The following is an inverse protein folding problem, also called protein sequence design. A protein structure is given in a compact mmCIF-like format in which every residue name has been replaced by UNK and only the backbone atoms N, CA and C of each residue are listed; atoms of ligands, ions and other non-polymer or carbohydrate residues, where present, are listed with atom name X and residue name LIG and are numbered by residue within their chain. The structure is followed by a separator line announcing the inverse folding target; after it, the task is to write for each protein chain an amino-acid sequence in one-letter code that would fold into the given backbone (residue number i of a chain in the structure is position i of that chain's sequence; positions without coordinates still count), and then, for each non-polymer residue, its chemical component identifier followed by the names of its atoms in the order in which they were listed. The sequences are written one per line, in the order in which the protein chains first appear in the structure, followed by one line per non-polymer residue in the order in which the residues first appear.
data_IF_836531366789
#
_entry.id   IF_836531366789
#
_cell.length_a   1.000
_cell.length_b   1.000
_cell.length_c   1.000
_cell.angle_alpha   90.00
_cell.angle_beta   90.00
_cell.angle_gamma   90.00
#
_symmetry.space_group_name_H-M   'P 1'
#
loop_
_entity.id
_entity.type
_entity.pdbx_description
1 polymer ?
#
# COMPACT_ATOMS: atom_id res chain seq x y z
N UNK A 1 23.65 17.38 1.56
CA UNK A 1 22.26 17.20 1.76
C UNK A 1 22.38 15.90 1.75
N UNK A 2 22.08 15.28 3.71
CA UNK A 2 21.79 13.66 3.29
C UNK A 2 20.60 13.52 3.27
N UNK A 3 19.83 12.59 2.01
CA UNK A 3 18.66 11.95 1.84
C UNK A 3 18.38 11.44 2.85
N UNK A 4 17.78 11.67 4.04
CA UNK A 4 17.14 11.13 5.36
C UNK A 4 16.14 10.30 5.32
N UNK A 5 15.28 9.48 3.72
CA UNK A 5 14.10 9.03 3.54
C UNK A 5 14.33 8.34 1.91
N UNK A 6 15.48 7.28 1.48
CA UNK A 6 15.74 6.89 0.92
C UNK A 6 15.99 4.74 1.24
N UNK A 7 15.20 4.49 2.00
CA UNK A 7 15.26 3.31 3.14
C UNK A 7 14.56 2.07 1.84
N UNK A 8 15.10 1.57 0.85
CA UNK A 8 14.72 0.55 0.60
C UNK A 8 14.59 -0.79 1.18
N UNK A 9 13.08 -1.50 1.43
CA UNK A 9 12.55 -2.56 1.90
C UNK A 9 13.20 -3.80 0.96
N UNK A 10 13.60 -4.56 1.14
CA UNK A 10 14.01 -5.70 0.34
C UNK A 10 13.63 -7.52 1.64
N UNK A 11 12.80 -7.20 2.19
CA UNK A 11 12.07 -8.36 3.08
C UNK A 11 11.56 -7.91 4.34
N UNK A 12 10.34 -8.20 3.94
CA UNK A 12 9.56 -8.30 5.71
C UNK A 12 8.99 -9.68 6.17
N UNK A 13 9.37 -9.47 7.52
CA UNK A 13 8.42 -10.74 8.06
C UNK A 13 7.64 -10.49 9.32
N UNK A 14 7.15 -11.04 9.44
CA UNK A 14 6.22 -11.69 11.15
C UNK A 14 6.28 -12.33 12.00
N UNK A 15 7.01 -11.90 13.26
CA UNK A 15 7.28 -12.14 14.48
C UNK A 15 5.98 -13.13 14.93
N UNK A 16 6.13 -14.10 15.94
CA UNK A 16 4.80 -14.50 17.10
C UNK A 16 4.40 -13.45 17.84
N UNK A 17 5.13 -12.64 18.14
CA UNK A 17 4.39 -11.43 18.70
C UNK A 17 3.30 -10.65 18.05
N UNK A 18 3.25 -11.06 16.57
CA UNK A 18 2.40 -9.83 15.59
C UNK A 18 3.00 -8.69 14.67
N UNK A 19 4.17 -8.38 15.35
CA UNK A 19 4.79 -7.09 14.86
C UNK A 19 5.79 -7.40 12.95
N UNK A 20 5.47 -6.27 13.06
CA UNK A 20 6.23 -6.57 11.54
C UNK A 20 7.43 -6.22 11.62
N UNK A 21 8.99 -6.96 11.01
CA UNK A 21 9.75 -6.46 10.77
C UNK A 21 10.35 -6.09 9.74
N UNK A 22 11.09 -4.46 9.40
CA UNK A 22 11.45 -4.39 7.72
C UNK A 22 12.61 -4.83 8.08
N UNK A 23 13.23 -5.27 6.75
CA UNK A 23 15.18 -5.50 6.61
C UNK A 23 15.51 -4.97 5.14
N UNK A 24 16.83 -4.51 5.01
CA UNK A 24 17.38 -3.46 4.18
C UNK A 24 18.01 -4.68 3.18
N UNK A 25 18.50 -3.90 2.03
CA UNK A 25 19.58 -5.18 0.72
C UNK A 25 21.07 -5.46 1.27
N UNK A 26 21.15 -4.79 2.39
CA UNK A 26 22.19 -5.31 3.07
C UNK A 26 21.94 -6.17 4.78
N UNK A 27 20.51 -7.12 4.45
CA UNK A 27 20.15 -7.61 5.76
C UNK A 27 20.06 -6.70 6.96
N UNK A 28 20.23 -5.70 6.72
CA UNK A 28 20.08 -4.27 8.13
C UNK A 28 18.44 -4.38 8.62
N UNK A 29 18.11 -3.97 9.70
CA UNK A 29 17.00 -4.41 10.28
C UNK A 29 16.48 -2.59 10.08
N UNK A 30 15.50 -2.09 8.99
CA UNK A 30 14.98 -0.92 8.79
C UNK A 30 14.25 -0.54 10.07
N UNK A 31 13.51 -1.44 10.67
CA UNK A 31 12.73 -0.99 11.92
C UNK A 31 11.67 -2.21 12.37
N UNK A 32 10.84 -1.86 13.27
CA UNK A 32 9.74 -2.92 13.62
C UNK A 32 8.56 -2.24 13.92
N UNK A 33 7.30 -2.63 13.43
CA UNK A 33 5.87 -1.62 13.67
C UNK A 33 4.64 -3.14 14.01
N UNK A 34 4.22 -2.66 14.50
CA UNK A 34 2.55 -2.88 14.66
C UNK A 34 1.86 -3.27 13.56
N UNK A 35 1.47 -2.52 12.42
CA UNK A 35 1.44 -2.48 11.18
C UNK A 35 1.84 -2.54 10.01
N UNK A 36 1.37 -3.00 8.83
CA UNK A 36 2.18 -2.71 7.95
C UNK A 36 1.24 -2.79 6.90
N UNK A 37 1.19 -1.34 5.75
CA UNK A 37 0.76 -0.69 4.65
C UNK A 37 1.35 -1.10 3.68
N UNK A 38 1.44 -2.08 2.48
CA UNK A 38 2.16 -2.25 1.35
C UNK A 38 1.09 -2.03 0.61
N UNK A 39 2.04 -0.42 -0.69
CA UNK A 39 1.42 -0.09 -1.64
C UNK A 39 1.64 -0.16 -2.91
N UNK A 40 2.49 -1.82 -3.21
CA UNK A 40 3.05 -1.89 -4.16
C UNK A 40 2.16 -2.46 -4.97
N UNK A 41 2.12 -2.42 -6.32
CA UNK A 41 1.53 -3.30 -7.76
C UNK A 41 2.40 -4.71 -7.16
N UNK A 42 3.18 -4.54 -6.91
CA UNK A 42 3.94 -5.99 -6.94
C UNK A 42 3.37 -7.24 -5.29
N UNK A 43 2.04 -6.28 -4.82
CA UNK A 43 1.24 -7.47 -4.12
C UNK A 43 0.44 -9.23 -4.62
N UNK A 44 0.32 -8.66 -5.84
CA UNK A 44 -0.42 -9.66 -6.36
C UNK A 44 0.43 -10.21 -8.14
N UNK A 45 2.16 -10.06 -7.92
CA UNK A 45 2.88 -10.52 -9.01
C UNK A 45 4.12 -11.09 -8.32
N UNK A 46 4.70 -11.87 -8.83
CA UNK A 46 5.48 -13.45 -8.48
C UNK A 46 6.49 -12.35 -7.84
N UNK A 47 7.18 -11.62 -8.72
CA UNK A 47 8.23 -10.46 -7.81
C UNK A 47 7.86 -10.60 -6.64
N UNK A 48 7.09 -10.64 -6.08
CA UNK A 48 6.74 -10.21 -4.13
C UNK A 48 7.99 -11.01 -3.75
N UNK A 49 7.65 -12.42 -4.30
CA UNK A 49 8.18 -13.51 -3.32
C UNK A 49 10.01 -13.79 -3.52
N UNK A 50 10.00 -13.14 -4.71
CA UNK A 50 11.56 -12.85 -4.71
C UNK A 50 12.44 -11.65 -4.45
N UNK A 51 11.15 -10.79 -3.82
CA UNK A 51 11.83 -9.68 -3.04
C UNK A 51 11.65 -9.94 -1.49
N UNK A 52 10.15 -10.52 -1.01
CA UNK A 52 9.92 -10.57 0.02
C UNK A 52 9.96 -11.66 0.69
N UNK A 53 10.12 -12.61 0.07
CA UNK A 53 10.39 -14.26 0.48
C UNK A 53 9.26 -14.91 0.97
N UNK A 54 7.98 -14.59 1.24
CA UNK A 54 6.64 -14.59 1.09
C UNK A 54 6.08 -14.82 0.33
N UNK A 55 4.54 -15.72 0.49
CA UNK A 55 3.86 -15.72 -0.26
C UNK A 55 2.96 -14.80 -0.56
N UNK A 56 2.48 -14.35 -1.77
CA UNK A 56 1.51 -13.03 -1.93
C UNK A 56 0.16 -12.35 -1.03
N UNK A 57 0.81 -11.58 -0.48
CA UNK A 57 -0.20 -11.16 0.26
C UNK A 57 -2.10 -11.41 -0.21
N UNK A 58 -2.00 -11.22 -1.83
CA UNK A 58 -3.69 -11.97 -2.21
C UNK A 58 -3.55 -13.03 -2.50
N UNK A 59 -2.54 -14.37 -2.53
CA UNK A 59 -2.62 -15.30 -2.27
C UNK A 59 -3.06 -15.92 -0.59
N UNK A 60 -2.71 -15.21 0.33
CA UNK A 60 -3.12 -15.45 1.42
C UNK A 60 -5.01 -15.46 1.54
N UNK A 61 -5.35 -14.00 0.66
CA UNK A 61 -7.02 -14.51 0.45
C UNK A 61 -7.59 -15.13 -0.77
N UNK A 62 -6.72 -15.81 -1.44
CA UNK A 62 -7.22 -16.71 -2.13
C UNK A 62 -7.72 -17.97 -1.87
N UNK A 63 -6.70 -18.04 -0.73
CA UNK A 63 -7.09 -19.76 0.41
C UNK A 63 -8.03 -19.89 0.70
N UNK A 64 -8.90 -18.28 1.10
CA UNK A 64 -10.18 -18.74 1.30
C UNK A 64 -11.15 -18.74 -0.03
N UNK A 65 -11.32 -20.21 -0.58
CA UNK A 65 -12.33 -20.57 -1.63
C UNK A 65 -13.65 -19.32 -1.43
N UNK A 66 -14.07 -18.67 -0.46
CA UNK A 66 -15.60 -18.19 -0.84
C UNK A 66 -15.34 -17.12 -1.27
N UNK A 67 -14.30 -16.44 -2.07
CA UNK A 67 -14.10 -15.65 -2.65
C UNK A 67 -13.65 -15.59 -4.28
N UNK A 68 -14.33 -16.01 -5.18
CA UNK A 68 -13.92 -16.13 -6.10
C UNK A 68 -13.92 -15.02 -7.52
N UNK A 69 -14.50 -13.99 -6.74
CA UNK A 69 -14.32 -12.80 -7.79
C UNK A 69 -12.98 -12.21 -7.49
N UNK A 70 -12.02 -12.53 -6.23
CA UNK A 70 -10.86 -12.02 -5.69
C UNK A 70 -9.84 -13.16 -7.03
N UNK A 71 -10.04 -14.40 -7.34
CA UNK A 71 -9.27 -15.03 -7.97
C UNK A 71 -9.11 -14.82 -9.31
N UNK A 72 -10.52 -14.28 -9.75
CA UNK A 72 -10.45 -13.52 -11.19
C UNK A 72 -9.72 -12.08 -11.29
N UNK A 73 -9.03 -11.55 -10.54
CA UNK A 73 -8.98 -10.55 -10.66
C UNK A 73 -6.93 -10.69 -10.19
N UNK A 74 -6.39 -11.86 -10.13
CA UNK A 74 -5.01 -11.88 -9.85
C UNK A 74 -4.46 -12.28 -11.02
N UNK A 75 -5.16 -13.51 -12.04
CA UNK A 75 -4.61 -13.99 -13.13
C UNK A 75 -3.91 -12.96 -13.92
N UNK A 76 -4.79 -11.62 -14.49
CA UNK A 76 -5.07 -10.51 -15.29
C UNK A 76 -3.74 -9.66 -14.50
N UNK A 77 -3.18 -9.33 -13.32
CA UNK A 77 -2.49 -8.75 -12.78
C UNK A 77 -0.87 -9.19 -12.96
N UNK A 78 -0.52 -10.74 -13.54
CA UNK A 78 0.98 -11.00 -13.77
C UNK A 78 1.19 -10.66 -14.72
N UNK A 79 0.06 -10.29 -16.06
CA UNK A 79 0.71 -10.00 -17.20
C UNK A 79 0.79 -8.22 -17.80
N UNK A 80 0.51 -7.49 -16.29
CA UNK A 80 0.49 -6.16 -17.31
C UNK A 80 1.93 -5.49 -16.34
N UNK A 81 2.40 -4.72 -17.67
CA UNK A 81 3.76 -3.83 -17.54
C UNK A 81 3.63 -3.10 -16.03
N UNK A 82 4.25 -2.98 -15.42
CA UNK A 82 3.76 -2.05 -14.38
C UNK A 82 4.50 -0.93 -14.64
N UNK A 83 3.58 0.47 -14.43
CA UNK A 83 3.79 2.10 -14.30
C UNK A 83 3.64 2.34 -13.42
N UNK A 84 5.24 2.66 -12.66
CA UNK A 84 5.06 3.34 -11.35
C UNK A 84 4.59 4.75 -10.75
N UNK A 85 4.08 4.45 -9.25
CA UNK A 85 3.13 5.52 -8.90
C UNK A 85 3.72 5.02 -7.64
N UNK A 86 3.72 6.62 -7.05
CA UNK A 86 4.21 6.26 -5.25
C UNK A 86 2.97 6.48 -5.03
N UNK A 87 2.43 6.17 -3.70
CA UNK A 87 1.09 6.44 -2.87
C UNK A 87 1.68 6.37 -1.67
N UNK A 88 0.67 7.39 -1.61
CA UNK A 88 1.09 8.36 0.46
C UNK A 88 -0.45 8.13 1.50
N UNK A 89 -0.43 7.13 2.01
CA UNK A 89 -1.54 7.40 2.74
C UNK A 89 -1.71 7.60 4.39
N UNK A 90 -2.27 8.08 4.59
CA UNK A 90 -2.98 8.80 6.04
C UNK A 90 -3.89 8.42 6.43
N UNK A 91 -4.27 8.04 7.95
CA UNK A 91 -5.38 7.70 8.25
C UNK A 91 -5.73 8.25 9.79
N UNK A 92 -6.90 8.84 9.83
CA UNK A 92 -7.32 9.45 11.30
C UNK A 92 -8.37 8.78 11.76
N UNK A 93 -8.26 9.07 13.08
CA UNK A 93 -9.66 8.78 13.74
C UNK A 93 -10.81 9.55 13.50
N UNK A 94 -12.17 9.23 13.38
CA UNK A 94 -13.38 9.94 12.75
C UNK A 94 -13.82 11.14 14.10
N UNK A 95 -13.24 10.45 15.06
CA UNK A 95 -13.77 11.67 15.97
C UNK A 95 -12.73 12.90 16.21
N UNK A 96 -11.37 12.84 15.48
CA UNK A 96 -10.58 13.64 15.55
C UNK A 96 -10.86 14.73 14.33
N UNK A 97 -10.19 16.04 14.37
CA UNK A 97 -11.12 17.38 13.75
C UNK A 97 -10.03 16.68 12.34
N UNK A 98 -9.36 16.01 11.68
CA UNK A 98 -8.32 15.95 10.83
C UNK A 98 -9.37 14.68 10.40
N UNK A 99 -9.90 13.59 10.79
CA UNK A 99 -11.12 12.37 10.57
C UNK A 99 -11.87 13.29 9.91
N UNK A 100 -12.64 13.83 10.81
CA UNK A 100 -14.00 15.10 10.32
C UNK A 100 -14.14 15.84 9.42
N UNK A 101 -12.65 16.48 8.94
CA UNK A 101 -12.52 16.59 7.89
C UNK A 101 -12.33 16.01 6.90
N UNK A 102 -11.66 14.90 6.77
CA UNK A 102 -11.43 13.99 5.78
C UNK A 102 -12.88 13.54 5.29
N UNK A 103 -13.23 12.83 6.31
CA UNK A 103 -14.66 12.52 6.04
C UNK A 103 -16.01 13.81 5.24
N UNK A 104 -15.96 14.54 5.44
CA UNK A 104 -16.58 15.72 4.85
C UNK A 104 -16.23 16.19 3.36
N UNK A 105 -15.11 15.54 2.91
CA UNK A 105 -14.56 15.53 1.41
C UNK A 105 -15.67 14.92 0.59
N UNK A 106 -16.38 15.90 -0.71
CA UNK A 106 -17.30 15.80 -1.63
C UNK A 106 -16.95 14.50 -2.24
N UNK A 107 -16.09 13.60 -1.88
CA UNK A 107 -15.90 12.78 -2.97
C UNK A 107 -15.47 11.24 -2.26
N UNK A 108 -15.31 10.04 -2.61
CA UNK A 108 -14.86 8.93 -2.16
C UNK A 108 -13.36 8.72 -3.16
N UNK A 109 -13.53 9.14 -4.42
CA UNK A 109 -12.31 8.96 -5.45
C UNK A 109 -12.78 10.04 -6.27
N UNK A 110 -11.46 11.08 -6.55
CA UNK A 110 -11.38 12.11 -7.49
C UNK A 110 -9.70 11.55 -8.12
N UNK A 111 -9.92 11.87 -9.96
CA UNK A 111 -9.14 12.11 -10.41
C UNK A 111 -8.61 13.44 -10.57
N UNK A 112 -7.34 13.79 -10.21
CA UNK A 112 -6.67 15.12 -10.43
C UNK A 112 -6.36 15.22 -11.73
N UNK A 113 -6.70 16.45 -12.37
CA UNK A 113 -6.43 16.59 -13.84
C UNK A 113 -5.42 17.79 -13.69
N UNK A 114 -4.45 18.07 -14.67
CA UNK A 114 -3.73 19.88 -14.60
C UNK A 114 -2.95 19.45 -13.25
N UNK A 115 -2.19 18.30 -12.46
CA UNK A 115 -1.24 18.51 -11.13
C UNK A 115 -0.21 17.94 -11.66
N UNK A 116 0.92 18.15 -11.52
CA UNK A 116 2.21 17.94 -11.87
C UNK A 116 2.78 16.42 -11.36
N UNK A 117 2.17 16.45 -9.79
CA UNK A 117 2.43 15.44 -9.04
C UNK A 117 1.18 14.18 -8.12
N UNK A 118 -0.14 14.73 -8.24
CA UNK A 118 -1.16 14.17 -7.87
C UNK A 118 -2.07 13.28 -9.06
N UNK A 119 -2.27 12.31 -8.95
CA UNK A 119 -3.18 12.21 -10.16
C UNK A 119 -4.57 11.33 -9.63
N UNK A 120 -4.56 11.01 -8.64
CA UNK A 120 -5.75 10.23 -7.93
C UNK A 120 -5.59 10.11 -6.41
N UNK A 121 -6.71 10.92 -5.75
CA UNK A 121 -7.17 10.87 -4.34
C UNK A 121 -7.71 10.04 -4.25
N UNK A 122 -8.06 9.31 -3.15
CA UNK A 122 -9.18 8.22 -2.53
C UNK A 122 -9.30 8.48 -1.46
N UNK A 123 -10.35 7.98 -0.74
CA UNK A 123 -10.72 8.53 0.22
C UNK A 123 -11.38 7.19 1.13
N UNK A 124 -11.41 6.81 2.49
CA UNK A 124 -12.20 5.05 2.43
C UNK A 124 -12.05 5.94 4.22
N UNK A 125 -13.49 5.37 4.37
CA UNK A 125 -13.82 5.05 5.82
C UNK A 125 -13.91 3.79 5.81
N UNK A 126 -13.27 3.40 7.29
CA UNK A 126 -13.10 1.80 8.03
C UNK A 126 -13.32 1.97 9.42
N UNK A 127 -14.22 1.28 9.68
CA UNK A 127 -14.64 0.83 11.14
C UNK A 127 -14.92 2.97 11.51
N UNK A 128 -13.80 3.24 13.20
CA UNK A 128 -13.57 4.49 13.21
C UNK A 128 -12.10 5.28 12.97
N UNK A 129 -12.22 5.32 11.69
CA UNK A 129 -10.86 5.81 10.93
C UNK A 129 -11.47 5.91 9.54
N UNK A 130 -10.89 7.23 9.26
CA UNK A 130 -11.02 8.12 7.77
C UNK A 130 -9.73 8.48 7.07
N UNK A 131 -9.49 7.65 6.27
CA UNK A 131 -8.38 7.19 5.45
C UNK A 131 -8.24 8.05 3.82
N UNK A 132 -7.12 8.72 3.95
CA UNK A 132 -7.12 8.90 2.54
C UNK A 132 -5.63 8.47 1.78
N UNK A 133 -5.85 7.73 0.20
CA UNK A 133 -4.83 7.38 -0.25
C UNK A 133 -4.42 8.27 -1.44
N UNK A 134 -3.39 8.88 -1.35
CA UNK A 134 -2.91 10.30 -2.53
C UNK A 134 -1.61 9.53 -3.80
N UNK A 135 -1.88 9.02 -4.64
CA UNK A 135 -1.28 8.39 -5.73
C UNK A 135 -0.81 9.85 -7.22
N UNK A 136 0.59 9.19 -7.11
CA UNK A 136 1.02 10.39 -7.76
C UNK A 136 0.87 10.11 -9.17
N UNK A 137 1.48 11.00 -10.20
CA UNK A 137 1.53 10.95 -11.73
C UNK A 137 2.61 9.95 -12.04
N UNK A 138 2.60 9.39 -13.32
CA UNK A 138 3.14 8.18 -13.09
C UNK A 138 4.71 9.51 -13.84
N UNK A 139 4.44 10.34 -14.65
CA UNK A 139 5.66 11.41 -14.90
C UNK A 139 6.51 11.97 -13.46
N UNK A 140 5.60 11.72 -12.27
CA UNK A 140 6.47 12.25 -10.93
C UNK A 140 7.32 10.96 -10.06
N UNK A 141 6.57 9.86 -10.47
CA UNK A 141 7.17 8.41 -9.46
C UNK A 141 8.56 7.99 -9.85
#
# INVERSE_FOLDING_TARGET
CVQKYQSQVAAVSRGAGGVWTLTGPKSEALGEFDWLCVTSHTMGHPRWKEIFGSDLPLQSLIEDESDKELQSVVTPLESVPSSPIMVAMSAYKATDPAGAAVARLPFDIVHVTNHDKVGRIVRCSSGDYESLAVHSTHAFA
#
